data_IF_333686877227
#
_entry.id   IF_333686877227
#
_cell.length_a   1.000
_cell.length_b   1.000
_cell.length_c   1.000
_cell.angle_alpha   90.00
_cell.angle_beta   90.00
_cell.angle_gamma   90.00
#
_symmetry.space_group_name_H-M   'P 1'
#
loop_
_entity.id
_entity.type
_entity.pdbx_description
1 polymer ?
#
# COMPACT_ATOMS: atom_id res chain seq x y z
N UNK A 1 -52.64 25.54 41.17
CA UNK A 1 -53.22 26.73 40.44
C UNK A 1 -52.82 26.18 38.88
N UNK A 2 -53.59 26.11 37.46
CA UNK A 2 -53.30 25.59 36.17
C UNK A 2 -52.67 27.15 35.32
N UNK A 3 -51.73 26.67 34.81
CA UNK A 3 -51.02 27.84 33.51
C UNK A 3 -50.13 27.10 32.93
N UNK A 4 -50.22 27.07 31.35
CA UNK A 4 -50.96 27.58 30.67
C UNK A 4 -49.82 27.08 29.17
N UNK A 5 -50.74 26.22 27.94
CA UNK A 5 -49.35 26.10 26.87
C UNK A 5 -50.35 27.31 26.02
N UNK A 6 -49.16 27.61 25.36
CA UNK A 6 -49.59 27.83 23.87
C UNK A 6 -48.68 27.26 22.47
N UNK A 7 -49.02 26.65 21.49
CA UNK A 7 -48.68 26.48 20.35
C UNK A 7 -48.45 27.86 19.91
N UNK A 8 -47.58 27.77 18.54
CA UNK A 8 -47.27 27.53 17.42
C UNK A 8 -45.74 27.54 16.99
N UNK A 9 -45.26 26.46 16.11
CA UNK A 9 -44.13 26.94 14.86
C UNK A 9 -43.36 28.24 14.45
N UNK A 10 -41.81 27.03 13.99
CA UNK A 10 -41.22 27.26 12.71
C UNK A 10 -40.18 26.64 12.88
N UNK A 11 -39.51 26.16 11.73
CA UNK A 11 -38.19 25.47 11.43
C UNK A 11 -37.72 26.38 11.16
N UNK A 12 -36.15 25.47 11.32
CA UNK A 12 -34.90 25.39 11.06
C UNK A 12 -33.52 25.38 11.19
N UNK A 13 -32.92 24.74 10.89
CA UNK A 13 -31.09 24.88 10.96
C UNK A 13 -30.28 24.14 12.17
N UNK A 14 -30.28 23.07 11.86
CA UNK A 14 -28.55 22.53 12.15
C UNK A 14 -27.54 23.12 12.94
N UNK A 15 -27.02 22.40 13.93
CA UNK A 15 -25.54 22.24 13.90
C UNK A 15 -25.38 20.58 14.37
N UNK A 16 -24.81 19.55 14.39
CA UNK A 16 -23.49 19.10 14.06
C UNK A 16 -22.87 18.58 15.14
N UNK A 17 -22.42 17.26 14.64
CA UNK A 17 -21.66 16.45 15.56
C UNK A 17 -22.78 15.07 15.57
N UNK A 18 -22.27 14.29 14.54
CA UNK A 18 -21.02 13.45 14.51
C UNK A 18 -20.98 12.50 13.18
N UNK A 19 -20.27 12.51 12.39
CA UNK A 19 -20.14 11.65 10.64
C UNK A 19 -18.15 11.35 10.91
N UNK A 20 -18.21 10.71 11.63
CA UNK A 20 -16.56 10.07 11.73
C UNK A 20 -16.64 9.01 11.16
N UNK A 21 -17.11 8.39 9.80
CA UNK A 21 -17.31 7.01 9.41
C UNK A 21 -17.44 7.65 8.03
N UNK A 22 -16.25 8.44 7.09
CA UNK A 22 -15.60 8.25 5.79
C UNK A 22 -14.48 8.49 5.27
N UNK A 23 -13.27 8.61 6.14
CA UNK A 23 -11.88 8.18 6.07
C UNK A 23 -11.58 6.96 5.88
N UNK A 24 -12.46 5.83 6.76
CA UNK A 24 -11.96 4.38 6.72
C UNK A 24 -12.12 3.70 5.40
N UNK A 25 -13.21 3.97 4.83
CA UNK A 25 -13.63 3.63 3.29
C UNK A 25 -12.72 3.46 2.50
N UNK A 26 -11.97 4.53 2.04
CA UNK A 26 -10.71 5.07 1.29
C UNK A 26 -9.56 4.01 1.58
N UNK A 27 -9.20 4.08 2.54
CA UNK A 27 -8.14 3.43 3.43
C UNK A 27 -7.99 1.49 3.28
N UNK A 28 -9.29 0.93 3.79
CA UNK A 28 -9.78 -0.10 3.57
C UNK A 28 -9.50 -0.98 2.27
N UNK A 29 -9.97 -0.09 1.17
CA UNK A 29 -9.77 -0.85 -0.11
C UNK A 29 -8.50 -1.01 -0.85
N UNK A 30 -7.69 0.00 -0.32
CA UNK A 30 -5.83 0.46 -0.49
C UNK A 30 -5.65 -1.25 0.06
N UNK A 31 -5.84 -1.38 1.57
CA UNK A 31 -5.31 -2.29 2.38
C UNK A 31 -5.67 -3.69 1.53
N UNK A 32 -6.78 -4.12 1.31
CA UNK A 32 -7.62 -5.16 0.55
C UNK A 32 -6.95 -5.66 -0.48
N UNK A 33 -6.17 -4.48 -1.30
CA UNK A 33 -5.17 -4.25 -2.57
C UNK A 33 -4.13 -4.82 -2.21
N UNK A 34 -3.71 -4.71 -1.15
CA UNK A 34 -2.30 -5.33 -0.96
C UNK A 34 -1.73 -6.84 -0.71
N UNK A 35 -2.42 -7.93 -1.08
CA UNK A 35 -2.38 -9.19 -0.42
C UNK A 35 -1.49 -10.03 -1.82
N UNK A 36 -0.70 -11.30 -1.50
CA UNK A 36 -0.37 -11.36 -2.06
C UNK A 36 -0.68 -13.10 -2.60
N UNK A 37 -2.40 -13.20 -1.64
CA UNK A 37 -3.06 -14.08 -2.36
C UNK A 37 -3.30 -14.33 -3.77
N UNK A 38 -3.39 -15.79 -3.93
CA UNK A 38 -3.16 -16.18 -5.60
C UNK A 38 -2.04 -16.07 -6.69
N UNK A 39 -0.81 -15.36 -5.44
CA UNK A 39 0.49 -15.33 -6.53
C UNK A 39 1.29 -16.97 -6.36
N UNK A 40 2.11 -16.46 -7.32
CA UNK A 40 3.07 -17.59 -7.82
C UNK A 40 4.15 -17.27 -7.18
N UNK A 41 5.47 -18.22 -6.82
CA UNK A 41 6.20 -18.14 -5.95
C UNK A 41 7.47 -16.61 -6.73
N UNK A 42 6.98 -16.58 -8.53
CA UNK A 42 7.84 -15.79 -9.05
C UNK A 42 7.05 -14.48 -9.20
N UNK A 43 6.15 -14.39 -9.39
CA UNK A 43 5.31 -13.26 -9.13
C UNK A 43 5.55 -12.46 -7.36
N UNK A 44 5.46 -13.32 -6.20
CA UNK A 44 5.98 -12.70 -5.17
C UNK A 44 7.74 -12.30 -5.12
N UNK A 45 8.26 -13.02 -6.13
CA UNK A 45 9.95 -12.46 -6.05
C UNK A 45 9.81 -11.59 -6.81
N UNK A 46 9.22 -10.83 -7.90
CA UNK A 46 9.28 -10.06 -8.41
C UNK A 46 8.25 -8.75 -7.80
N UNK A 47 7.63 -8.95 -7.02
CA UNK A 47 7.00 -8.15 -6.06
C UNK A 47 7.95 -7.68 -5.25
N UNK A 48 8.43 -8.85 -4.45
CA UNK A 48 10.05 -8.59 -3.42
C UNK A 48 10.68 -7.46 -3.80
N UNK A 49 11.18 -7.91 -5.05
CA UNK A 49 11.96 -6.64 -5.97
C UNK A 49 11.39 -5.40 -5.87
N UNK A 50 9.97 -5.57 -6.64
CA UNK A 50 9.41 -3.91 -6.27
C UNK A 50 9.40 -3.46 -5.10
N UNK A 51 9.44 -4.01 -4.08
CA UNK A 51 9.69 -3.54 -2.51
C UNK A 51 10.41 -2.71 -2.26
N UNK A 52 12.03 -3.97 -2.71
CA UNK A 52 13.25 -3.50 -2.11
C UNK A 52 13.43 -1.87 -3.15
N UNK A 53 12.96 -1.62 -4.05
CA UNK A 53 13.11 -0.87 -5.27
C UNK A 53 12.28 0.17 -4.34
N UNK A 54 11.33 0.29 -3.77
CA UNK A 54 10.75 1.05 -3.12
C UNK A 54 11.06 1.74 -1.72
N UNK A 55 11.93 0.89 -1.05
CA UNK A 55 12.50 1.09 0.08
C UNK A 55 13.77 2.21 -0.29
N UNK A 56 14.56 1.59 -1.07
CA UNK A 56 15.58 2.67 -1.58
C UNK A 56 15.25 3.72 -1.86
N UNK A 57 14.52 3.79 -2.96
CA UNK A 57 14.04 5.37 -3.33
C UNK A 57 13.08 6.35 -2.90
N UNK A 58 12.18 5.65 -2.13
CA UNK A 58 11.12 6.77 -0.84
C UNK A 58 11.57 6.47 0.54
N UNK A 59 12.31 5.12 1.01
CA UNK A 59 12.09 5.02 2.68
C UNK A 59 11.14 4.19 2.99
N UNK A 60 9.96 3.74 2.36
CA UNK A 60 8.29 4.12 2.97
C UNK A 60 8.09 2.72 3.93
N UNK A 61 9.15 1.95 4.12
CA UNK A 61 8.42 0.80 4.87
C UNK A 61 9.28 0.95 6.36
N UNK A 62 8.95 0.65 7.26
CA UNK A 62 9.51 0.90 8.68
C UNK A 62 9.81 -1.09 8.97
N UNK A 63 10.55 -1.32 8.73
CA UNK A 63 11.17 -2.43 8.66
C UNK A 63 12.56 -3.07 8.30
N UNK A 64 12.96 -3.72 9.49
CA UNK A 64 14.34 -3.91 9.67
C UNK A 64 14.98 -5.17 8.53
N UNK A 65 13.86 -6.22 8.33
CA UNK A 65 13.90 -6.95 7.11
C UNK A 65 14.04 -6.15 6.05
N UNK A 66 13.70 -5.39 5.45
CA UNK A 66 13.38 -4.88 4.28
C UNK A 66 14.88 -4.09 3.98
N UNK A 67 14.99 -3.02 5.17
CA UNK A 67 16.39 -2.42 5.23
C UNK A 67 17.67 -3.65 4.69
N UNK A 68 17.84 -4.25 5.67
CA UNK A 68 18.72 -5.76 5.49
C UNK A 68 18.93 -6.19 3.75
N UNK A 69 17.81 -6.60 3.48
CA UNK A 69 17.69 -6.62 2.47
C UNK A 69 17.89 -5.70 1.34
N UNK A 70 17.95 -4.68 1.39
CA UNK A 70 18.24 -3.15 0.50
C UNK A 70 19.97 -3.18 0.63
N UNK A 71 20.28 -3.31 1.72
CA UNK A 71 22.02 -3.27 2.09
C UNK A 71 22.76 -4.74 1.89
N UNK A 72 22.14 -5.56 1.50
CA UNK A 72 22.73 -7.08 0.78
C UNK A 72 22.68 -6.77 -0.60
N UNK A 73 21.91 -6.05 -1.44
CA UNK A 73 22.17 -5.63 -2.81
C UNK A 73 21.74 -7.04 -3.49
N UNK A 74 21.98 -7.62 -4.36
CA UNK A 74 21.88 -8.86 -4.95
C UNK A 74 20.93 -10.05 -4.01
N UNK A 75 22.32 -10.61 -3.25
CA UNK A 75 21.73 -10.90 -2.38
C UNK A 75 20.52 -10.63 -1.12
N UNK A 76 20.03 -9.88 -1.60
CA UNK A 76 18.43 -9.36 -0.45
C UNK A 76 17.14 -10.25 -1.02
N UNK A 77 17.48 -10.94 -2.59
CA UNK A 77 16.30 -11.45 -3.12
C UNK A 77 16.23 -12.90 -2.47
N UNK A 78 17.52 -13.52 -1.71
CA UNK A 78 17.62 -14.20 -1.01
C UNK A 78 16.97 -14.29 0.37
N UNK A 79 16.61 -12.98 0.83
CA UNK A 79 15.87 -12.48 1.92
C UNK A 79 14.80 -12.77 1.68
N UNK A 80 13.93 -12.70 0.29
CA UNK A 80 12.06 -12.73 0.07
C UNK A 80 12.07 -13.27 1.65
N UNK A 81 10.84 -12.61 2.24
CA UNK A 81 10.02 -13.44 3.23
C UNK A 81 8.58 -14.36 2.82
N UNK A 82 8.36 -14.69 3.76
CA UNK A 82 6.61 -15.82 2.83
C UNK A 82 5.56 -14.67 3.05
N UNK A 83 4.80 -15.56 2.31
CA UNK A 83 3.59 -14.49 1.79
C UNK A 83 2.96 -13.76 3.30
N UNK A 84 2.66 -14.06 4.10
CA UNK A 84 1.91 -13.83 5.17
C UNK A 84 2.90 -12.33 5.55
N UNK A 85 4.02 -12.58 5.59
CA UNK A 85 5.38 -11.36 5.76
C UNK A 85 5.11 -10.14 5.08
N UNK A 86 4.91 -10.40 3.61
CA UNK A 86 4.89 -9.68 2.60
C UNK A 86 4.07 -8.79 2.60
N UNK A 87 2.80 -9.53 3.27
CA UNK A 87 1.43 -9.00 3.36
C UNK A 87 1.42 -7.94 4.32
N UNK A 88 1.98 -8.13 5.54
CA UNK A 88 2.19 -7.29 6.62
C UNK A 88 3.10 -6.02 6.32
N UNK A 89 4.11 -6.59 5.12
CA UNK A 89 4.70 -5.26 4.96
C UNK A 89 4.64 -4.25 3.93
N UNK A 90 3.09 -5.17 3.09
CA UNK A 90 2.64 -3.84 2.42
C UNK A 90 1.95 -3.01 3.28
N UNK A 91 1.14 -3.75 4.60
CA UNK A 91 0.41 -2.81 5.22
C UNK A 91 1.20 -1.67 5.65
N UNK A 92 2.11 -1.92 6.12
CA UNK A 92 3.17 -0.95 6.64
C UNK A 92 3.79 -0.06 6.34
N UNK A 93 3.21 0.20 4.86
CA UNK A 93 3.86 1.39 4.05
C UNK A 93 3.47 2.81 4.41
N UNK A 94 4.05 3.16 4.25
CA UNK A 94 4.01 5.33 5.04
C UNK A 94 4.62 5.81 4.13
N UNK A 95 3.90 7.20 4.09
CA UNK A 95 4.79 8.40 3.09
C UNK A 95 4.87 7.70 1.52
N UNK A 96 4.55 6.76 1.42
CA UNK A 96 4.36 6.48 -0.49
C UNK A 96 3.85 7.38 -0.84
N UNK A 97 4.63 8.02 -2.10
CA UNK A 97 3.71 9.29 -3.31
C UNK A 97 3.14 8.12 -4.08
N UNK A 98 2.63 8.51 -5.25
CA UNK A 98 1.32 7.96 -5.89
C UNK A 98 2.19 7.50 -7.06
N UNK A 99 3.12 7.58 -7.57
CA UNK A 99 4.37 6.98 -8.21
C UNK A 99 4.71 5.89 -7.67
N UNK A 100 4.74 6.07 -6.83
CA UNK A 100 5.33 4.45 -5.69
C UNK A 100 4.17 3.60 -5.62
N UNK A 101 2.72 4.03 -5.23
CA UNK A 101 1.70 3.25 -5.09
C UNK A 101 1.15 2.77 -6.66
N UNK A 102 1.26 3.07 -7.89
CA UNK A 102 1.37 2.58 -9.30
C UNK A 102 2.47 1.36 -9.46
N UNK A 103 3.89 1.54 -9.17
CA UNK A 103 4.67 0.98 -8.85
C UNK A 103 4.24 -0.75 -8.04
N UNK A 104 3.95 -0.55 -6.96
CA UNK A 104 3.26 -1.62 -6.15
C UNK A 104 2.24 -2.36 -6.71
N UNK A 105 1.18 -1.34 -6.85
CA UNK A 105 -0.18 -2.19 -7.92
C UNK A 105 0.30 -2.33 -8.80
N UNK A 106 1.25 -2.49 -9.69
CA UNK A 106 1.62 -3.07 -11.03
C UNK A 106 2.04 -4.26 -10.36
N UNK A 107 2.99 -4.40 -9.95
CA UNK A 107 3.33 -5.79 -9.15
C UNK A 107 2.63 -6.84 -8.53
N UNK A 108 1.37 -6.06 -8.35
CA UNK A 108 0.36 -6.71 -7.26
C UNK A 108 -1.00 -7.26 -8.07
N UNK A 109 -0.63 -6.84 -9.56
CA UNK A 109 -2.02 -7.09 -10.17
C UNK A 109 -1.19 -7.89 -11.68
N UNK A 110 -0.27 -7.83 -11.99
CA UNK A 110 0.54 -8.19 -13.58
C UNK A 110 1.00 -9.52 -13.09
N UNK A 111 -0.39 -9.96 -13.52
CA UNK A 111 0.32 -11.33 -15.02
C UNK A 111 -1.19 -11.46 -15.67
N UNK A 112 -0.81 -10.67 -16.54
CA UNK A 112 -1.24 -11.59 -18.37
C UNK A 112 -0.37 -10.81 -19.61
N UNK A 113 0.10 -9.58 -18.94
CA UNK A 113 1.64 -9.22 -20.04
C UNK A 113 2.69 -9.20 -19.13
N UNK A 114 3.38 -9.35 -20.34
CA UNK A 114 5.35 -9.13 -19.91
C UNK A 114 6.03 -10.04 -19.12
N UNK A 115 6.25 -11.48 -19.62
CA UNK A 115 7.42 -12.11 -18.98
C UNK A 115 8.28 -11.59 -20.02
N UNK A 116 8.73 -11.20 -21.07
CA UNK A 116 9.36 -10.76 -21.96
C UNK A 116 10.66 -9.45 -21.81
N UNK A 117 10.08 -8.05 -21.23
CA UNK A 117 10.52 -7.28 -20.98
C UNK A 117 11.31 -6.29 -19.67
N UNK A 118 11.22 -7.51 -18.77
CA UNK A 118 11.92 -7.35 -17.58
C UNK A 118 13.14 -7.45 -17.41
N UNK A 119 13.95 -7.96 -18.67
CA UNK A 119 15.19 -8.11 -18.49
C UNK A 119 16.61 -6.63 -18.78
N UNK A 120 15.85 -5.89 -20.23
CA UNK A 120 16.69 -4.81 -20.39
C UNK A 120 16.14 -3.20 -19.74
N UNK A 121 15.10 -3.33 -18.85
CA UNK A 121 15.37 -2.12 -17.48
C UNK A 121 15.45 -2.38 -16.68
N UNK A 122 16.31 -3.85 -16.20
CA UNK A 122 16.84 -4.07 -14.93
C UNK A 122 18.24 -3.78 -14.92
N UNK A 123 19.07 -3.86 -16.29
CA UNK A 123 19.83 -3.10 -16.29
C UNK A 123 20.38 -1.87 -16.14
N UNK A 124 19.36 -1.06 -16.44
CA UNK A 124 19.48 0.59 -16.16
C UNK A 124 19.22 1.13 -15.13
N UNK A 125 18.29 0.35 -13.96
CA UNK A 125 18.07 0.96 -12.93
C UNK A 125 18.75 0.54 -12.09
N UNK A 126 20.46 0.01 -12.56
CA UNK A 126 21.24 -0.60 -11.33
C UNK A 126 22.66 0.17 -11.43
N UNK A 127 22.67 0.54 -12.69
CA UNK A 127 24.36 1.77 -13.12
C UNK A 127 24.41 2.95 -12.64
N UNK A 128 23.53 3.61 -11.92
CA UNK A 128 23.92 4.45 -10.70
C UNK A 128 23.94 4.49 -10.13
N UNK A 129 25.63 4.11 -9.66
CA UNK A 129 26.18 4.67 -8.38
C UNK A 129 27.72 4.38 -8.49
#
# INVERSE_FOLDING_TARGET
>A
MMQHLPSVRRASSASSTSSAASSASTTLSHVSRRSCEGMTEDERRALWKCMLALQQRYGCYNSTRIDLAVNSGDDGLLLMPNPFIIDTLNRSVVHLPVEGWQMLDRSLHGTEQSHADNRVLKLRFWRSN
#
